data_IF_616514685855
#
_entry.id   IF_616514685855
#
_cell.length_a   1.000
_cell.length_b   1.000
_cell.length_c   1.000
_cell.angle_alpha   90.00
_cell.angle_beta   90.00
_cell.angle_gamma   90.00
#
_symmetry.space_group_name_H-M   'P 1'
#
loop_
_entity.id
_entity.type
_entity.pdbx_description
1 polymer ?
#
# COMPACT_ATOMS: atom_id res chain seq x y z
N UNK A 1 15.11 -34.07 -0.72
CA UNK A 1 13.54 -33.15 -1.12
C UNK A 1 14.00 -31.61 -1.33
N UNK A 2 13.73 -31.55 -2.88
CA UNK A 2 14.42 -30.36 -3.26
C UNK A 2 13.51 -29.53 -2.56
N UNK A 3 13.56 -28.23 -1.98
CA UNK A 3 12.92 -26.98 -1.70
C UNK A 3 12.43 -26.87 -2.98
N UNK A 4 11.16 -26.29 -3.33
CA UNK A 4 10.53 -25.61 -4.67
C UNK A 4 10.72 -24.26 -4.28
N UNK A 5 12.06 -23.53 -4.60
CA UNK A 5 12.48 -21.88 -4.24
C UNK A 5 10.73 -21.24 -5.40
N UNK A 6 9.76 -21.30 -4.66
CA UNK A 6 9.16 -20.54 -5.24
C UNK A 6 9.46 -19.28 -5.49
N UNK A 7 9.61 -19.03 -6.73
CA UNK A 7 10.39 -17.76 -6.68
C UNK A 7 9.71 -16.17 -7.04
N UNK A 8 9.61 -15.74 -5.85
CA UNK A 8 8.77 -14.39 -5.99
C UNK A 8 9.68 -12.79 -6.32
N UNK A 9 8.83 -12.09 -6.60
CA UNK A 9 9.38 -10.59 -6.70
C UNK A 9 8.63 -10.19 -5.53
N UNK A 10 9.80 -9.22 -5.29
CA UNK A 10 9.84 -8.83 -3.80
C UNK A 10 9.90 -6.77 -3.98
N UNK A 11 9.00 -6.45 -3.85
CA UNK A 11 8.81 -5.11 -3.53
C UNK A 11 8.62 -4.60 -2.05
N UNK A 12 9.42 -3.23 -1.67
CA UNK A 12 8.46 -2.20 -0.30
C UNK A 12 8.68 -0.81 -0.53
N UNK A 13 7.51 -0.55 0.13
CA UNK A 13 7.07 0.67 -0.01
C UNK A 13 7.12 1.78 1.33
N UNK A 14 6.61 2.58 1.44
CA UNK A 14 5.95 3.44 2.83
C UNK A 14 4.85 4.46 2.53
N UNK A 15 4.13 5.12 3.22
CA UNK A 15 3.36 6.43 3.00
C UNK A 15 3.51 6.33 4.70
N UNK A 16 3.39 7.67 5.23
CA UNK A 16 3.39 8.35 6.22
C UNK A 16 4.51 7.49 7.15
N UNK A 17 3.81 6.88 8.27
CA UNK A 17 4.81 6.03 8.81
C UNK A 17 4.02 4.67 8.73
N UNK A 18 3.06 3.96 8.01
CA UNK A 18 3.38 3.02 7.39
C UNK A 18 4.02 1.93 6.16
N UNK A 19 4.79 1.05 6.61
CA UNK A 19 5.54 0.44 5.71
C UNK A 19 4.59 -1.22 5.39
N UNK A 20 4.59 -1.04 3.60
CA UNK A 20 4.20 -2.50 2.98
C UNK A 20 5.50 -2.91 2.17
N UNK A 21 5.27 -4.55 3.07
CA UNK A 21 5.89 -5.57 2.00
C UNK A 21 5.15 -5.95 1.43
N UNK A 22 5.07 -6.10 -0.42
CA UNK A 22 4.21 -6.81 -1.09
C UNK A 22 5.15 -8.11 -1.84
N UNK A 23 5.06 -9.64 -1.70
CA UNK A 23 5.61 -10.44 -2.29
C UNK A 23 4.68 -11.23 -3.55
N UNK A 24 5.20 -10.84 -4.76
CA UNK A 24 4.07 -11.74 -5.65
C UNK A 24 4.40 -12.63 -6.64
N UNK A 25 3.85 -13.89 -6.40
CA UNK A 25 4.30 -15.13 -7.08
C UNK A 25 3.42 -14.99 -7.76
N UNK A 26 4.04 -15.35 -9.70
CA UNK A 26 3.73 -15.69 -10.67
C UNK A 26 2.51 -17.11 -10.60
N UNK A 27 1.77 -16.97 -11.18
CA UNK A 27 0.93 -18.28 -11.45
C UNK A 27 -0.03 -18.88 -10.53
N UNK A 28 -0.73 -17.52 -9.69
CA UNK A 28 -1.43 -17.34 -8.64
C UNK A 28 -2.91 -17.26 -9.21
N UNK A 29 -3.83 -17.08 -8.30
CA UNK A 29 -5.06 -17.52 -8.66
C UNK A 29 -6.09 -15.51 -8.27
N UNK A 30 -5.13 -14.89 -7.85
CA UNK A 30 -5.48 -13.73 -7.56
C UNK A 30 -5.59 -13.20 -6.11
N UNK A 31 -5.55 -14.39 -5.39
CA UNK A 31 -5.37 -14.04 -3.99
C UNK A 31 -4.33 -13.16 -3.75
N UNK A 32 -4.97 -12.09 -2.26
CA UNK A 32 -4.30 -11.08 -1.97
C UNK A 32 -4.16 -11.30 -0.15
N UNK A 33 -3.24 -11.68 0.36
CA UNK A 33 -3.52 -12.03 2.05
C UNK A 33 -2.20 -10.89 2.52
N UNK A 34 -2.96 -10.25 3.36
CA UNK A 34 -2.50 -9.19 4.37
C UNK A 34 -2.09 -9.87 5.27
N UNK A 35 -0.70 -9.69 5.96
CA UNK A 35 0.09 -10.05 6.72
C UNK A 35 0.26 -9.36 8.12
N UNK A 36 -0.29 -8.75 9.24
CA UNK A 36 -0.28 -8.10 10.22
C UNK A 36 0.96 -8.25 11.15
N UNK A 37 1.74 -6.78 12.03
CA UNK A 37 2.66 -7.33 12.85
C UNK A 37 2.51 -8.35 13.81
N UNK A 38 1.33 -8.73 14.03
CA UNK A 38 1.19 -9.96 15.19
C UNK A 38 0.92 -11.44 14.25
N UNK A 39 1.49 -11.04 13.14
CA UNK A 39 1.25 -12.37 12.09
C UNK A 39 -0.09 -12.97 12.02
N UNK A 40 -0.91 -12.31 12.31
CA UNK A 40 -2.57 -12.53 11.59
C UNK A 40 -2.54 -12.11 10.07
N UNK A 41 -3.14 -13.24 9.09
CA UNK A 41 -3.05 -13.40 7.96
C UNK A 41 -4.45 -13.33 7.31
N UNK A 42 -4.94 -12.44 7.04
CA UNK A 42 -6.44 -12.11 6.42
C UNK A 42 -6.29 -11.50 5.17
N UNK A 43 -8.01 -11.91 4.20
CA UNK A 43 -7.49 -11.37 2.83
C UNK A 43 -7.74 -9.44 3.08
N UNK A 44 -7.29 -9.00 1.67
CA UNK A 44 -7.09 -8.11 1.53
C UNK A 44 -8.68 -7.28 1.94
N UNK A 45 -9.74 -8.16 2.03
CA UNK A 45 -11.35 -7.70 1.48
C UNK A 45 -11.39 -7.23 3.10
N UNK A 46 -11.09 -8.50 3.76
CA UNK A 46 -11.51 -8.83 5.37
C UNK A 46 -10.42 -7.51 6.38
N UNK A 47 -9.25 -7.67 5.62
CA UNK A 47 -8.50 -6.38 6.66
C UNK A 47 -9.07 -4.74 6.37
N UNK A 48 -9.56 -4.31 5.13
CA UNK A 48 -10.25 -3.14 5.08
C UNK A 48 -11.99 -3.48 6.00
N UNK A 49 -11.88 -4.51 6.27
CA UNK A 49 -13.69 -4.33 6.97
C UNK A 49 -14.79 -4.17 6.11
N UNK A 50 -14.70 -4.54 4.58
CA UNK A 50 -15.62 -4.04 4.01
C UNK A 50 -16.18 -2.44 3.47
N UNK A 51 -14.80 -1.51 3.85
CA UNK A 51 -14.54 -0.48 3.01
C UNK A 51 -13.95 -0.73 2.06
N UNK A 52 -14.97 -0.66 1.07
CA UNK A 52 -14.64 -0.27 -0.71
C UNK A 52 -13.46 0.61 -1.23
N UNK A 53 -13.90 2.13 -0.61
CA UNK A 53 -12.77 2.96 -1.36
C UNK A 53 -11.22 3.12 -0.61
N UNK A 54 -11.49 2.15 0.38
CA UNK A 54 -10.16 2.18 0.77
C UNK A 54 -9.21 0.11 -0.01
N UNK A 55 -10.49 -0.44 -0.10
CA UNK A 55 -9.69 -1.71 -0.79
C UNK A 55 -9.61 -1.26 -2.61
N UNK A 56 -10.68 -0.38 -3.31
CA UNK A 56 -10.20 0.03 -4.40
C UNK A 56 -8.98 1.07 -4.60
N UNK A 57 -8.48 2.20 -3.23
CA UNK A 57 -7.22 2.29 -3.42
C UNK A 57 -5.94 1.90 -3.16
N UNK A 58 -6.48 0.93 -2.17
CA UNK A 58 -5.08 -0.50 -2.28
C UNK A 58 -5.04 -1.24 -3.58
N UNK A 59 -6.36 -1.48 -4.45
CA UNK A 59 -5.81 -2.22 -5.74
C UNK A 59 -5.73 -1.49 -7.05
N UNK A 60 -6.14 -0.37 -6.85
CA UNK A 60 -5.57 0.45 -7.72
C UNK A 60 -5.17 0.05 -9.01
N UNK A 61 -3.80 -0.29 -8.60
CA UNK A 61 -2.46 -0.87 -9.52
C UNK A 61 -3.04 -1.75 -10.44
N UNK A 62 -4.05 -3.02 -10.20
CA UNK A 62 -4.72 -3.90 -10.85
C UNK A 62 -5.83 -3.34 -11.85
N UNK A 63 -6.19 -2.56 -11.39
CA UNK A 63 -8.06 -1.89 -12.03
C UNK A 63 -7.08 -0.97 -13.01
N UNK A 64 -6.14 -0.10 -13.46
CA UNK A 64 -5.56 0.49 -14.42
C UNK A 64 -5.00 -0.96 -15.25
N UNK A 65 -4.55 -1.81 -14.76
CA UNK A 65 -4.25 -2.93 -15.57
C UNK A 65 -5.19 -3.82 -16.34
N UNK A 66 -6.44 -3.41 -15.86
CA UNK A 66 -7.48 -4.44 -16.03
C UNK A 66 -7.63 -5.92 -15.13
N UNK A 67 -9.08 -6.09 -15.05
CA UNK A 67 -9.27 -6.78 -13.74
C UNK A 67 -8.78 -7.97 -13.89
N UNK A 68 -8.49 -8.85 -15.23
CA UNK A 68 -7.36 -10.16 -15.76
C UNK A 68 -6.12 -10.60 -15.13
N UNK A 69 -5.22 -9.15 -14.80
CA UNK A 69 -3.92 -9.00 -14.04
C UNK A 69 -4.34 -9.46 -12.88
N UNK A 70 -5.04 -9.27 -11.97
CA UNK A 70 -5.51 -9.72 -10.73
C UNK A 70 -5.35 -11.22 -10.50
N UNK A 71 -5.29 -11.95 -11.48
CA UNK A 71 -6.21 -13.13 -11.51
C UNK A 71 -4.79 -14.25 -11.67
N UNK A 72 -3.74 -13.48 -12.33
CA UNK A 72 -2.45 -14.25 -12.88
C UNK A 72 -1.14 -14.08 -11.28
N UNK A 73 -1.74 -13.28 -10.27
CA UNK A 73 -0.81 -13.25 -9.36
C UNK A 73 -1.54 -13.85 -8.06
N UNK A 74 -1.35 -14.55 -6.95
CA UNK A 74 -0.80 -14.29 -5.66
C UNK A 74 -0.13 -13.24 -4.77
N UNK A 75 -0.55 -12.43 -3.73
CA UNK A 75 0.41 -11.87 -3.31
C UNK A 75 0.16 -11.85 -1.58
N UNK A 76 1.52 -11.66 -1.03
CA UNK A 76 1.44 -11.79 0.57
C UNK A 76 1.75 -10.00 0.75
N UNK A 77 1.01 -8.96 1.56
CA UNK A 77 1.73 -8.14 1.78
C UNK A 77 1.75 -8.02 3.31
N UNK A 78 2.80 -7.71 3.93
CA UNK A 78 3.18 -7.68 4.97
C UNK A 78 3.55 -5.95 5.31
N UNK A 79 2.34 -5.72 6.50
CA UNK A 79 1.81 -4.29 6.51
C UNK A 79 2.74 -4.04 8.73
N UNK A 80 3.16 -3.04 8.37
CA UNK A 80 3.64 -2.65 9.77
C UNK A 80 2.98 -1.00 9.83
N UNK A 81 2.61 -0.77 11.43
CA UNK A 81 2.23 0.61 11.92
C UNK A 81 1.61 1.98 10.84
N UNK A 82 1.54 3.03 10.98
CA UNK A 82 0.17 3.58 11.00
C UNK A 82 -1.30 3.08 10.41
N UNK A 83 -2.17 3.92 10.27
CA UNK A 83 -3.34 3.81 10.24
C UNK A 83 -3.71 3.43 8.90
N UNK A 84 -5.51 2.76 8.55
CA UNK A 84 -5.94 1.86 7.33
C UNK A 84 -5.54 2.81 5.91
N UNK A 85 -5.99 4.28 6.01
CA UNK A 85 -6.09 5.44 4.75
C UNK A 85 -3.84 5.26 4.30
N UNK A 86 -3.05 5.46 5.19
CA UNK A 86 -1.66 5.16 4.99
C UNK A 86 -1.15 3.86 4.61
N UNK A 87 -2.21 2.86 5.00
CA UNK A 87 -1.48 1.51 5.00
C UNK A 87 -2.36 1.13 3.71
N UNK A 88 -3.87 1.66 2.90
CA UNK A 88 -4.33 1.16 1.66
C UNK A 88 -2.90 1.74 0.58
N UNK A 89 -2.72 3.42 0.78
CA UNK A 89 -2.16 4.42 -0.15
C UNK A 89 -0.25 3.18 -0.05
N UNK A 90 0.04 2.63 1.31
CA UNK A 90 1.06 2.48 0.97
C UNK A 90 1.37 0.53 0.43
N UNK A 91 0.15 0.09 0.37
CA UNK A 91 -0.06 -1.26 -0.26
C UNK A 91 -0.37 -1.25 -2.17
N UNK A 92 -1.07 0.08 -2.38
CA UNK A 92 -0.98 0.37 -3.29
C UNK A 92 0.48 0.41 -4.41
N UNK A 93 1.30 1.24 -4.01
CA UNK A 93 2.67 1.51 -4.50
C UNK A 93 3.31 0.33 -4.30
N UNK A 94 3.21 -0.81 -3.37
CA UNK A 94 4.14 -2.09 -3.21
C UNK A 94 3.67 -3.26 -4.36
N UNK A 95 2.35 -3.06 -4.62
CA UNK A 95 1.85 -3.68 -5.73
C UNK A 95 2.58 -3.05 -6.86
N UNK A 96 2.13 -1.56 -7.45
CA UNK A 96 2.58 -0.97 -8.28
C UNK A 96 3.71 -1.60 -8.86
N UNK A 97 5.10 -1.65 -7.62
CA UNK A 97 6.41 -1.92 -7.93
C UNK A 97 6.92 -3.11 -8.17
N UNK A 98 5.88 -4.16 -7.58
CA UNK A 98 6.68 -5.17 -7.58
C UNK A 98 5.89 -6.01 -9.31
N UNK A 99 4.76 -5.38 -9.68
CA UNK A 99 4.45 -5.51 -10.80
C UNK A 99 5.17 -5.31 -11.84
N UNK A 100 6.01 -3.91 -11.40
CA UNK A 100 6.81 -3.13 -12.47
C UNK A 100 8.53 -4.68 -12.54
N UNK A 101 8.78 -4.92 -11.27
CA UNK A 101 10.11 -5.23 -11.21
C UNK A 101 9.70 -6.90 -11.68
N UNK A 102 8.53 -7.63 -11.88
CA UNK A 102 8.15 -8.70 -13.00
C UNK A 102 8.10 -8.43 -13.90
N UNK A 103 7.70 -6.88 -14.31
CA UNK A 103 7.59 -6.64 -16.14
C UNK A 103 7.49 -5.15 -15.70
N UNK A 104 8.92 -4.83 -17.09
CA UNK A 104 9.44 -3.11 -16.58
C UNK A 104 8.40 -3.11 -17.56
N UNK A 105 7.37 -3.41 -19.12
CA UNK A 105 6.63 -2.77 -19.68
C UNK A 105 5.41 -1.91 -19.09
N UNK A 106 4.96 -2.58 -17.93
CA UNK A 106 4.00 -2.03 -17.12
C UNK A 106 4.18 -0.50 -16.81
N UNK A 107 5.44 -0.43 -16.69
CA UNK A 107 5.69 1.02 -16.12
C UNK A 107 4.82 2.46 -16.80
N UNK A 108 5.35 1.83 -18.42
CA UNK A 108 4.43 3.30 -18.77
C UNK A 108 2.89 3.54 -19.01
N UNK A 109 2.12 2.21 -18.33
CA UNK A 109 0.86 2.56 -18.12
C UNK A 109 0.48 2.45 -16.37
N UNK A 110 1.14 2.45 -16.22
CA UNK A 110 1.12 2.88 -14.21
C UNK A 110 1.69 3.98 -13.76
N UNK A 111 2.97 4.77 -14.59
CA UNK A 111 3.30 5.67 -14.60
C UNK A 111 2.31 7.39 -15.00
N UNK A 112 1.39 7.17 -15.45
CA UNK A 112 0.53 8.61 -15.58
C UNK A 112 -0.60 8.71 -14.25
N UNK A 113 -1.03 7.40 -13.97
CA UNK A 113 -2.17 7.27 -13.04
C UNK A 113 -0.79 7.94 -11.61
N UNK A 114 0.32 7.76 -11.58
CA UNK A 114 0.96 8.26 -10.32
C UNK A 114 1.19 7.52 -9.01
N UNK A 115 0.92 6.14 -9.96
CA UNK A 115 1.51 4.60 -9.01
C UNK A 115 2.68 4.44 -8.83
N UNK A 116 3.80 5.16 -9.14
CA UNK A 116 4.86 4.85 -8.99
C UNK A 116 5.93 5.84 -7.90
N UNK A 117 5.32 6.76 -7.86
CA UNK A 117 5.68 8.41 -7.24
C UNK A 117 5.27 8.51 -5.56
N UNK A 118 6.16 7.94 -4.42
CA UNK A 118 5.63 8.20 -3.16
C UNK A 118 5.41 9.83 -3.02
N UNK A 119 4.01 9.91 -2.20
CA UNK A 119 3.91 11.17 -1.32
C UNK A 119 4.31 11.48 -0.04
N UNK A 120 5.26 12.21 -0.25
CA UNK A 120 5.90 12.66 0.86
C UNK A 120 5.42 13.62 2.09
N UNK A 121 4.03 14.18 1.77
CA UNK A 121 3.34 14.89 2.96
C UNK A 121 2.83 14.17 3.68
N UNK A 122 3.52 14.27 4.97
CA UNK A 122 3.18 14.19 6.60
C UNK A 122 2.45 14.91 7.35
N UNK A 123 1.53 14.56 8.06
CA UNK A 123 0.93 15.91 9.47
C UNK A 123 2.01 16.93 10.14
N UNK A 124 1.85 18.07 10.30
CA UNK A 124 3.30 18.98 10.44
C UNK A 124 2.61 18.93 12.31
N UNK A 125 3.86 18.41 12.91
CA UNK A 125 3.67 18.60 14.29
C UNK A 125 3.15 19.56 14.82
N UNK A 126 2.37 19.80 15.50
CA UNK A 126 2.11 20.71 16.55
C UNK A 126 3.21 21.38 17.35
N UNK A 127 3.11 22.99 17.56
CA UNK A 127 4.31 23.79 17.92
C UNK A 127 4.00 24.49 19.29
N UNK A 128 5.09 24.41 20.21
CA UNK A 128 4.50 25.41 21.37
C UNK A 128 4.24 26.92 21.32
N UNK A 129 3.46 27.03 22.10
CA UNK A 129 2.89 27.96 22.21
C UNK A 129 1.49 28.32 20.59
N UNK A 130 1.18 27.50 20.37
CA UNK A 130 0.35 27.17 19.19
C UNK A 130 -1.11 26.22 19.65
N UNK A 131 -2.11 27.05 19.60
CA UNK A 131 -3.47 25.51 19.62
C UNK A 131 -2.82 24.44 18.59
N UNK A 132 -2.68 24.94 16.79
CA UNK A 132 -2.17 23.46 16.34
C UNK A 132 -1.12 23.81 15.60
N UNK A 133 -0.66 23.29 14.48
CA UNK A 133 0.70 23.09 13.83
C UNK A 133 1.12 24.75 13.05
N UNK A 134 0.01 25.50 13.24
CA UNK A 134 0.14 27.04 12.93
C UNK A 134 -1.23 27.72 13.84
N UNK A 135 -1.81 27.45 14.15
CA UNK A 135 -3.23 28.21 14.54
C UNK A 135 -2.46 28.57 16.38
N UNK A 136 -2.27 29.76 15.86
CA UNK A 136 -2.27 30.82 17.24
C UNK A 136 -3.70 30.80 18.44
N UNK A 137 -3.25 31.19 19.59
CA UNK A 137 -4.46 31.27 20.51
C UNK A 137 -5.25 32.52 19.98
N UNK A 138 -6.10 32.74 20.09
CA UNK A 138 -6.91 33.97 19.81
C UNK A 138 -6.60 35.03 20.94
N UNK A 139 -6.28 36.38 20.66
CA UNK A 139 -5.82 37.38 21.58
C UNK A 139 -7.18 37.45 22.59
N UNK A 140 -7.18 37.32 23.74
CA UNK A 140 -8.41 38.02 24.81
C UNK A 140 -7.88 38.83 25.70
N UNK A 141 -8.77 40.05 25.87
CA UNK A 141 -8.41 41.49 26.40
C UNK A 141 -8.70 41.16 27.90
N UNK A 142 -7.88 41.19 28.77
CA UNK A 142 -7.98 41.17 30.12
C UNK A 142 -6.92 42.66 30.65
#
# INVERSE_FOLDING_TARGET
MTKNETKYVYALWRRKTCTAVAKLFPQGKGVITVIKSNGKEETVEQYFGGNKHMLDAALMAFDVLGGTYRQQFDMAVTISWGGLSGQADAIKLAIARALIDWDAELRVTLKPYGLLKRDARIKERKKPGLRKARKKPSWSKR
#
